data_IF_401371277142
#
_entry.id   IF_401371277142
#
_cell.length_a   1.000
_cell.length_b   1.000
_cell.length_c   1.000
_cell.angle_alpha   90.00
_cell.angle_beta   90.00
_cell.angle_gamma   90.00
#
_symmetry.space_group_name_H-M   'P 1'
#
loop_
_entity.id
_entity.type
_entity.pdbx_description
1 polymer ?
#
# COMPACT_ATOMS: atom_id res chain seq x y z
N UNK A 1 34.33 -9.42 16.88
CA UNK A 1 33.14 -10.31 16.78
C UNK A 1 31.52 -9.38 15.99
N UNK A 2 31.83 -9.66 14.37
CA UNK A 2 30.34 -9.04 14.17
C UNK A 2 29.17 -9.63 15.10
N UNK A 3 28.45 -9.04 15.44
CA UNK A 3 26.82 -9.77 15.66
C UNK A 3 26.18 -9.99 14.23
N UNK A 4 25.78 -11.31 13.80
CA UNK A 4 25.15 -12.06 12.85
C UNK A 4 23.80 -11.04 13.32
N UNK A 5 23.55 -9.86 12.99
CA UNK A 5 21.94 -9.28 13.08
C UNK A 5 21.08 -10.37 12.55
N UNK A 6 20.78 -11.86 12.87
CA UNK A 6 19.58 -12.74 11.93
C UNK A 6 18.49 -11.96 12.02
N UNK A 7 18.57 -11.26 10.58
CA UNK A 7 17.24 -10.88 10.43
C UNK A 7 16.19 -11.59 9.95
N UNK A 8 15.39 -11.56 11.17
CA UNK A 8 14.06 -12.06 10.66
C UNK A 8 12.75 -11.65 9.75
N UNK A 9 13.14 -12.02 8.49
CA UNK A 9 11.94 -11.23 7.64
C UNK A 9 10.61 -11.15 8.43
N UNK A 10 9.69 -10.65 8.38
CA UNK A 10 8.69 -10.99 8.56
C UNK A 10 7.59 -11.86 7.25
N UNK A 11 7.55 -13.30 7.97
CA UNK A 11 6.50 -13.91 7.02
C UNK A 11 5.52 -13.41 5.76
N UNK A 12 4.73 -12.27 6.10
CA UNK A 12 3.97 -11.85 5.32
C UNK A 12 4.69 -10.98 4.36
N UNK A 13 5.71 -10.87 4.54
CA UNK A 13 6.44 -10.01 3.54
C UNK A 13 6.95 -10.61 2.14
N UNK A 14 7.25 -12.20 2.37
CA UNK A 14 7.14 -13.36 2.16
C UNK A 14 6.11 -14.08 0.97
N UNK A 15 4.92 -13.71 1.47
CA UNK A 15 4.53 -14.47 1.05
C UNK A 15 4.17 -14.64 -0.96
N UNK A 16 3.58 -15.56 -1.03
CA UNK A 16 3.56 -15.90 -2.51
C UNK A 16 2.67 -15.28 -3.40
N UNK A 17 2.75 -14.80 -4.94
CA UNK A 17 2.42 -13.52 -4.91
C UNK A 17 0.85 -14.63 -5.71
N UNK A 18 0.54 -15.77 -5.74
CA UNK A 18 -0.72 -16.41 -6.19
C UNK A 18 -1.53 -16.31 -5.31
N UNK A 19 -0.96 -16.37 -3.71
CA UNK A 19 -1.94 -16.18 -2.28
C UNK A 19 -2.12 -15.05 -2.43
N UNK A 20 -1.73 -13.95 -2.19
CA UNK A 20 -2.09 -12.44 -2.42
C UNK A 20 -3.04 -12.66 -3.86
N UNK A 21 -3.04 -12.56 -4.75
CA UNK A 21 -4.06 -12.67 -5.80
C UNK A 21 -5.52 -14.04 -5.63
N UNK A 22 -5.16 -15.07 -4.98
CA UNK A 22 -6.51 -15.97 -4.69
C UNK A 22 -7.00 -14.79 -3.61
N UNK A 23 -6.67 -14.60 -2.84
CA UNK A 23 -7.38 -13.69 -1.31
C UNK A 23 -7.62 -12.63 -1.88
N UNK A 24 -7.48 -11.82 -2.72
CA UNK A 24 -7.76 -10.49 -3.29
C UNK A 24 -9.79 -10.79 -4.51
N UNK A 25 -8.55 -11.90 -5.34
CA UNK A 25 -10.18 -12.29 -5.55
C UNK A 25 -11.10 -13.29 -4.85
N UNK A 26 -11.17 -13.68 -4.09
CA UNK A 26 -11.63 -14.05 -3.23
C UNK A 26 -12.61 -13.33 -2.33
N UNK A 27 -12.05 -11.91 -1.76
CA UNK A 27 -12.79 -10.94 -1.36
C UNK A 27 -13.81 -10.17 -2.33
N UNK A 28 -13.32 -10.25 -3.84
CA UNK A 28 -13.97 -9.90 -4.93
C UNK A 28 -15.08 -10.56 -4.69
N UNK A 29 -15.37 -12.05 -5.03
CA UNK A 29 -16.58 -12.73 -5.11
C UNK A 29 -17.63 -12.77 -3.42
N UNK A 30 -16.83 -12.44 -2.73
CA UNK A 30 -17.72 -12.40 -1.31
C UNK A 30 -18.26 -11.50 -0.92
N UNK A 31 -17.72 -9.91 -1.68
CA UNK A 31 -18.49 -8.49 -1.15
C UNK A 31 -19.50 -8.10 -0.93
N UNK A 32 -20.30 -8.78 -1.37
CA UNK A 32 -21.94 -8.68 -1.29
C UNK A 32 -22.28 -9.28 -0.37
N UNK A 33 -21.79 -10.51 0.05
CA UNK A 33 -22.13 -11.33 1.68
C UNK A 33 -21.74 -10.75 2.65
N UNK A 34 -22.36 -10.93 4.16
CA UNK A 34 -22.07 -10.66 5.41
C UNK A 34 -20.72 -11.14 5.99
N UNK A 35 -20.48 -12.56 5.47
CA UNK A 35 -19.12 -12.56 5.30
C UNK A 35 -18.11 -12.11 4.68
N UNK A 36 -18.04 -11.41 3.32
CA UNK A 36 -17.47 -10.48 2.96
C UNK A 36 -17.32 -9.61 3.47
N UNK A 37 -17.94 -8.76 4.31
CA UNK A 37 -17.89 -7.49 5.13
C UNK A 37 -16.73 -7.77 6.29
N UNK A 38 -16.85 -9.02 7.03
CA UNK A 38 -15.96 -9.15 7.59
C UNK A 38 -14.38 -10.02 7.03
N UNK A 39 -14.09 -10.49 5.95
CA UNK A 39 -13.64 -10.75 5.04
C UNK A 39 -12.80 -9.14 4.68
N UNK A 40 -13.19 -8.14 4.49
CA UNK A 40 -12.70 -7.31 3.87
C UNK A 40 -12.10 -6.45 4.83
N UNK A 41 -12.98 -6.43 6.49
CA UNK A 41 -12.60 -6.02 7.00
C UNK A 41 -10.60 -6.42 7.35
N UNK A 42 -10.96 -7.25 7.80
CA UNK A 42 -9.27 -8.50 7.53
C UNK A 42 -8.32 -7.84 6.60
N UNK A 43 -8.60 -8.12 5.21
CA UNK A 43 -8.23 -8.05 4.23
C UNK A 43 -7.58 -6.58 4.04
N UNK A 44 -8.42 -5.40 4.40
CA UNK A 44 -7.82 -4.21 5.02
C UNK A 44 -6.44 -3.95 5.56
N UNK A 45 -7.08 -4.92 7.06
CA UNK A 45 -6.18 -4.41 8.13
C UNK A 45 -4.92 -5.51 7.54
N UNK A 46 -5.34 -6.29 7.12
CA UNK A 46 -3.90 -7.84 6.42
C UNK A 46 -2.89 -6.59 5.27
N UNK A 47 -3.86 -5.34 4.23
CA UNK A 47 -3.10 -5.08 3.13
C UNK A 47 -2.78 -3.84 3.67
N UNK A 48 -3.16 -3.01 4.73
CA UNK A 48 -2.31 -1.78 5.48
C UNK A 48 -0.95 -2.46 5.94
N UNK A 49 -1.55 -3.57 6.68
CA UNK A 49 0.02 -3.83 7.19
C UNK A 49 1.21 -4.27 6.80
N UNK A 50 0.84 -4.82 5.44
CA UNK A 50 1.81 -5.88 4.92
C UNK A 50 2.14 -4.43 3.83
N UNK A 51 1.09 -3.31 3.65
CA UNK A 51 2.06 -1.78 3.02
C UNK A 51 2.99 -1.32 3.96
N UNK A 52 2.49 -1.18 5.44
CA UNK A 52 3.42 -0.51 6.33
C UNK A 52 4.55 -1.17 6.40
N UNK A 53 4.84 -2.57 6.16
CA UNK A 53 5.99 -3.41 6.67
C UNK A 53 6.62 -3.56 5.57
N UNK A 54 6.27 -3.93 4.07
CA UNK A 54 6.73 -3.49 2.86
C UNK A 54 7.75 -1.87 2.72
N UNK A 55 7.18 -0.91 2.89
CA UNK A 55 7.32 0.41 2.92
C UNK A 55 8.32 0.74 4.29
N UNK A 56 8.14 0.26 5.03
CA UNK A 56 9.26 0.41 6.10
C UNK A 56 10.60 -0.58 5.93
N UNK A 57 11.08 -1.83 5.37
CA UNK A 57 11.69 -2.87 4.87
C UNK A 57 12.09 -2.21 3.98
N UNK A 58 11.56 -1.80 2.80
CA UNK A 58 12.72 -1.37 1.87
C UNK A 58 13.02 0.35 2.13
N UNK A 59 12.36 1.44 2.86
CA UNK A 59 13.05 2.37 3.18
C UNK A 59 14.29 2.39 4.32
N UNK A 60 14.00 0.96 4.95
CA UNK A 60 15.76 0.70 5.94
C UNK A 60 16.66 0.60 4.94
N UNK A 61 16.43 0.22 3.87
CA UNK A 61 17.72 -0.70 2.98
C UNK A 61 18.46 0.85 1.98
N UNK A 62 17.52 1.65 2.34
CA UNK A 62 18.13 2.97 1.76
C UNK A 62 19.45 3.56 2.03
N UNK A 63 20.33 3.69 0.87
CA UNK A 63 21.58 4.29 1.82
C UNK A 63 21.29 5.76 2.44
N UNK A 64 20.22 6.66 0.84
CA UNK A 64 19.69 7.78 1.55
C UNK A 64 18.47 7.59 1.98
N UNK A 65 18.00 7.85 3.12
CA UNK A 65 16.87 7.92 4.00
C UNK A 65 16.27 9.57 3.42
N UNK A 66 17.16 10.51 3.24
CA UNK A 66 16.47 11.61 3.19
C UNK A 66 15.43 11.47 1.97
N UNK A 67 15.86 11.17 0.99
CA UNK A 67 15.20 10.84 -0.49
C UNK A 67 13.14 10.80 -0.30
N UNK A 68 12.96 9.97 1.27
CA UNK A 68 11.71 9.71 1.30
C UNK A 68 11.37 9.81 2.74
N UNK A 69 10.21 10.60 2.60
CA UNK A 69 10.30 10.45 4.23
C UNK A 69 9.07 9.65 4.75
N UNK A 70 9.24 8.56 4.88
CA UNK A 70 8.58 7.11 6.27
C UNK A 70 7.64 7.76 6.97
N UNK A 71 7.61 9.04 8.02
CA UNK A 71 6.61 9.87 8.88
C UNK A 71 5.58 9.65 8.00
N UNK A 72 5.75 10.91 6.92
CA UNK A 72 5.02 11.47 5.76
C UNK A 72 4.15 10.06 5.31
N UNK A 73 4.90 9.23 4.84
CA UNK A 73 3.82 7.48 4.31
C UNK A 73 3.16 7.01 5.27
N UNK A 74 3.45 6.70 7.15
CA UNK A 74 2.52 6.12 7.46
C UNK A 74 1.44 7.11 8.03
N UNK A 75 2.04 8.60 8.37
CA UNK A 75 0.24 9.31 8.31
C UNK A 75 -0.46 9.11 7.16
N UNK A 76 -0.51 9.37 5.91
CA UNK A 76 -0.90 8.95 4.78
C UNK A 76 -1.90 7.70 4.45
N UNK A 77 -1.00 6.56 4.83
CA UNK A 77 -1.53 5.29 5.24
C UNK A 77 -2.77 5.38 6.07
N UNK A 78 -2.12 5.85 7.90
CA UNK A 78 -3.14 6.00 8.41
C UNK A 78 -4.51 6.94 8.17
N UNK A 79 -4.39 7.70 7.15
CA UNK A 79 -5.39 8.82 7.37
C UNK A 79 -6.68 8.28 6.29
N UNK A 80 -6.24 7.45 4.98
CA UNK A 80 -6.48 6.28 4.48
C UNK A 80 -7.25 4.97 5.02
N UNK A 81 -6.70 4.72 6.08
CA UNK A 81 -7.50 3.34 7.16
C UNK A 81 -8.68 4.03 8.14
N UNK A 82 -8.58 5.60 8.44
CA UNK A 82 -9.48 6.28 9.46
C UNK A 82 -10.60 6.37 8.08
N UNK A 83 -10.13 6.95 6.81
CA UNK A 83 -11.10 7.73 6.02
C UNK A 83 -12.53 6.48 5.84
N UNK A 84 -11.51 5.17 5.16
CA UNK A 84 -12.28 4.10 5.17
C UNK A 84 -13.44 3.84 6.14
N UNK A 85 -12.62 3.63 7.45
CA UNK A 85 -13.22 3.39 8.51
C UNK A 85 -14.24 4.31 8.70
N UNK A 86 -14.39 5.65 8.13
CA UNK A 86 -15.35 6.65 8.37
C UNK A 86 -16.78 6.40 7.34
N UNK A 87 -16.23 6.27 6.18
CA UNK A 87 -16.87 5.85 5.04
C UNK A 87 -17.95 4.59 4.89
N UNK A 88 -16.95 3.51 4.55
CA UNK A 88 -17.50 2.38 4.48
C UNK A 88 -18.85 2.43 4.98
N UNK A 89 -19.08 1.94 6.40
CA UNK A 89 -20.03 1.69 7.34
C UNK A 89 -21.09 2.42 6.56
N UNK A 90 -21.53 3.74 6.15
CA UNK A 90 -22.22 4.29 6.18
C UNK A 90 -22.98 3.33 4.28
N UNK A 91 -21.72 2.61 3.70
CA UNK A 91 -22.23 2.61 2.21
C UNK A 91 -21.70 3.69 1.32
N UNK A 92 -20.85 4.25 1.54
CA UNK A 92 -20.10 5.22 0.77
C UNK A 92 -21.27 6.65 0.28
N UNK A 93 -20.69 7.47 -0.52
CA UNK A 93 -21.28 7.92 -0.89
C UNK A 93 -21.26 7.92 -2.63
N UNK A 94 -22.44 8.09 -3.01
CA UNK A 94 -22.48 8.24 -4.39
C UNK A 94 -23.23 9.63 -5.01
N UNK A 95 -22.66 10.58 -5.66
CA UNK A 95 -22.55 12.05 -5.43
C UNK A 95 -22.84 12.04 -6.82
N UNK A 96 -23.69 12.58 -7.33
CA UNK A 96 -24.51 12.96 -8.50
C UNK A 96 -25.07 14.57 -9.06
N UNK A 97 -24.77 14.68 -9.85
CA UNK A 97 -25.82 15.93 -10.23
C UNK A 97 -26.96 15.98 -9.79
N UNK A 98 -27.94 14.79 -9.58
CA UNK A 98 -29.26 14.95 -9.26
C UNK A 98 -29.58 14.55 -7.98
N UNK A 99 -28.67 13.94 -6.94
CA UNK A 99 -28.63 14.09 -5.73
C UNK A 99 -27.79 14.93 -4.99
N UNK A 100 -26.73 16.03 -5.12
CA UNK A 100 -26.03 16.73 -4.56
C UNK A 100 -26.53 17.53 -3.58
N UNK A 101 -28.16 17.54 -3.95
CA UNK A 101 -28.63 18.56 -2.76
C UNK A 101 -28.79 17.85 -1.59
N UNK A 102 -29.15 16.45 -1.70
CA UNK A 102 -29.60 15.73 -0.28
C UNK A 102 -28.13 15.63 0.35
N UNK A 103 -27.34 15.92 0.11
CA UNK A 103 -25.90 16.23 1.08
C UNK A 103 -25.60 17.30 1.59
N UNK A 104 -26.67 18.05 0.89
CA UNK A 104 -26.40 19.94 1.58
C UNK A 104 -25.08 19.95 1.65
N UNK A 105 -24.42 20.89 2.93
CA UNK A 105 -23.54 21.37 3.07
C UNK A 105 -22.02 20.30 3.26
N UNK A 106 -22.29 19.01 3.41
CA UNK A 106 -21.40 17.95 3.72
C UNK A 106 -20.46 17.45 2.73
N UNK A 107 -21.20 18.21 1.39
CA UNK A 107 -20.54 17.68 -0.25
C UNK A 107 -19.05 18.41 -0.16
N UNK A 108 -19.22 19.68 0.53
CA UNK A 108 -18.55 20.88 0.32
C UNK A 108 -17.11 19.65 1.35
N UNK A 109 -17.34 19.31 2.31
CA UNK A 109 -16.26 18.80 3.37
C UNK A 109 -15.83 17.35 2.58
N UNK A 110 -17.12 16.51 2.13
CA UNK A 110 -16.78 14.81 1.64
C UNK A 110 -15.64 15.06 -0.12
N UNK A 111 -15.89 16.00 -0.78
CA UNK A 111 -15.46 16.36 -1.60
C UNK A 111 -13.72 16.56 -1.41
N UNK A 112 -13.15 17.35 -1.09
CA UNK A 112 -12.43 17.72 -0.75
C UNK A 112 -11.30 16.38 -0.01
N UNK A 113 -11.81 15.68 1.15
CA UNK A 113 -11.24 14.82 2.06
C UNK A 113 -11.00 13.50 1.33
N UNK A 114 -11.96 13.59 0.06
CA UNK A 114 -11.72 12.71 -1.10
C UNK A 114 -10.46 12.81 -2.02
N UNK A 115 -10.20 14.05 -2.10
CA UNK A 115 -8.76 14.29 -3.04
C UNK A 115 -7.76 14.15 -2.23
N UNK A 116 -7.56 14.38 -1.01
CA UNK A 116 -6.77 14.05 -0.01
C UNK A 116 -6.71 12.28 0.10
N UNK A 117 -7.51 12.14 -0.17
CA UNK A 117 -7.33 10.56 0.05
C UNK A 117 -6.49 9.53 -1.24
N UNK A 118 -7.35 10.45 -2.33
CA UNK A 118 -6.24 9.88 -3.49
C UNK A 118 -5.29 10.45 -3.53
N UNK A 119 -4.83 11.55 -3.53
CA UNK A 119 -3.57 11.92 -3.24
C UNK A 119 -2.79 10.97 -2.16
N UNK A 120 -3.04 10.70 -1.00
CA UNK A 120 -2.36 9.97 0.16
C UNK A 120 -2.09 8.47 -0.42
N UNK A 121 -3.49 8.05 -1.70
CA UNK A 121 -3.03 6.50 -1.83
C UNK A 121 -2.08 6.46 -3.74
N UNK A 122 -1.86 7.50 -4.11
CA UNK A 122 -0.70 7.84 -5.10
C UNK A 122 0.63 7.93 -4.75
N UNK A 123 0.66 8.97 -3.49
CA UNK A 123 1.94 9.17 -2.84
C UNK A 123 2.61 7.75 -2.37
N UNK A 124 1.53 7.30 -1.56
CA UNK A 124 1.37 5.53 -1.13
C UNK A 124 2.39 4.61 -1.92
N UNK A 125 2.05 4.96 -3.42
CA UNK A 125 2.28 3.57 -4.25
C UNK A 125 3.51 4.30 -4.74
N UNK A 126 3.48 5.48 -5.14
CA UNK A 126 5.29 6.51 -5.26
C UNK A 126 6.20 6.10 -4.21
N UNK A 127 5.72 6.66 -2.99
CA UNK A 127 6.71 6.18 -2.33
C UNK A 127 7.47 4.86 -2.53
N UNK A 128 6.39 3.34 -2.43
CA UNK A 128 6.92 1.99 -2.69
C UNK A 128 7.58 2.04 -4.04
N UNK A 129 7.13 2.80 -5.18
CA UNK A 129 7.84 2.39 -6.22
C UNK A 129 9.47 3.16 -6.58
N UNK A 130 9.54 4.01 -5.45
CA UNK A 130 10.64 4.84 -5.60
C UNK A 130 11.46 4.08 -4.88
N UNK A 131 11.02 3.65 -3.70
CA UNK A 131 12.22 2.49 -2.92
C UNK A 131 12.80 1.73 -3.74
N UNK A 132 11.46 1.34 -4.46
CA UNK A 132 12.21 -0.19 -5.29
C UNK A 132 12.91 0.17 -6.46
N UNK A 133 12.72 1.75 -7.37
CA UNK A 133 13.95 1.86 -8.15
C UNK A 133 15.17 1.82 -7.36
N UNK A 134 15.15 2.70 -6.76
CA UNK A 134 16.36 3.13 -5.87
C UNK A 134 17.21 2.30 -5.14
N UNK A 135 16.65 0.93 -5.16
CA UNK A 135 17.24 -0.28 -4.23
C UNK A 135 17.55 -0.97 -5.40
N UNK A 136 16.88 -1.00 -6.29
CA UNK A 136 17.38 -2.18 -7.47
C UNK A 136 18.10 -1.85 -8.98
N UNK A 137 17.90 -1.05 -9.56
CA UNK A 137 18.56 0.16 -10.06
C UNK A 137 17.85 1.31 -10.45
N UNK A 138 18.85 3.03 -10.49
CA UNK A 138 18.46 3.56 -10.96
C UNK A 138 17.91 4.18 -12.05
N UNK A 139 18.16 3.16 -13.14
CA UNK A 139 17.86 3.52 -14.56
C UNK A 139 16.45 3.31 -14.58
N UNK A 140 15.70 2.04 -13.67
CA UNK A 140 14.62 1.79 -13.91
C UNK A 140 13.45 2.84 -13.82
N UNK A 141 11.94 2.62 -15.10
CA UNK A 141 11.30 4.14 -14.88
C UNK A 141 10.65 3.76 -13.58
N UNK A 142 10.24 4.42 -12.91
CA UNK A 142 9.16 4.48 -11.10
C UNK A 142 8.07 4.49 -11.63
N UNK A 143 7.32 4.53 -13.05
CA UNK A 143 6.15 4.52 -12.86
C UNK A 143 5.82 3.29 -13.56
N UNK A 144 6.66 2.30 -13.92
CA UNK A 144 6.75 1.15 -13.93
C UNK A 144 6.05 0.17 -12.84
N UNK A 145 6.48 0.54 -11.61
CA UNK A 145 6.03 0.27 -10.42
C UNK A 145 5.06 0.68 -9.82
N UNK A 146 4.91 1.85 -9.92
CA UNK A 146 3.27 2.98 -9.63
C UNK A 146 2.37 1.68 -10.75
N UNK A 147 2.41 1.56 -11.68
CA UNK A 147 1.79 1.07 -12.76
C UNK A 147 1.33 -1.02 -11.67
N UNK A 148 1.94 -1.47 -11.30
CA UNK A 148 2.33 -2.56 -10.64
C UNK A 148 1.59 -2.57 -9.29
N UNK A 149 1.92 -1.37 -8.64
CA UNK A 149 0.83 -1.37 -7.31
C UNK A 149 -0.45 -0.46 -7.71
N UNK A 150 -0.73 -0.47 -8.81
CA UNK A 150 -1.65 0.41 -9.32
C UNK A 150 -3.04 -0.63 -9.46
N UNK A 151 -2.75 -1.60 -10.80
CA UNK A 151 -3.17 -2.82 -11.39
C UNK A 151 -3.86 -3.72 -10.50
N UNK A 152 -4.04 -3.85 -9.32
CA UNK A 152 -4.14 -4.71 -8.04
C UNK A 152 -5.30 -5.52 -8.85
N UNK A 153 -5.78 -6.80 -9.12
CA UNK A 153 -4.50 -7.64 -8.22
C UNK A 153 -3.72 -8.47 -9.37
N UNK A 154 -3.69 -8.00 -10.30
CA UNK A 154 -2.72 -8.29 -11.30
C UNK A 154 -1.29 -7.87 -11.33
N UNK A 155 -1.00 -6.84 -10.76
CA UNK A 155 0.52 -6.10 -10.76
C UNK A 155 0.97 -6.79 -9.58
N UNK A 156 0.47 -7.43 -8.72
CA UNK A 156 1.19 -8.21 -7.53
C UNK A 156 2.14 -9.29 -8.08
N UNK A 157 2.20 -9.73 -9.42
CA UNK A 157 2.64 -10.94 -9.34
C UNK A 157 4.15 -10.32 -10.19
N UNK A 158 4.05 -8.66 -10.60
CA UNK A 158 5.12 -8.08 -11.03
C UNK A 158 6.09 -7.47 -9.30
N UNK A 159 5.12 -7.25 -8.96
CA UNK A 159 5.53 -6.70 -7.37
C UNK A 159 6.45 -7.71 -6.49
N UNK A 160 5.63 -8.34 -6.61
CA UNK A 160 5.86 -9.38 -5.06
C UNK A 160 6.96 -9.84 -5.19
N UNK A 161 7.10 -10.66 -6.23
CA UNK A 161 8.50 -11.19 -6.39
C UNK A 161 10.11 -10.58 -6.54
N UNK A 162 9.79 -9.43 -7.19
CA UNK A 162 11.12 -7.81 -7.16
C UNK A 162 10.75 -7.63 -5.42
N UNK A 163 10.53 -7.24 -4.26
CA UNK A 163 9.76 -7.30 -3.09
C UNK A 163 10.69 -8.13 -2.46
N UNK A 164 10.37 -9.26 -2.88
CA UNK A 164 11.07 -10.42 -2.29
C UNK A 164 12.82 -10.82 -2.26
N UNK A 165 13.30 -10.34 -3.56
CA UNK A 165 14.69 -10.62 -4.14
C UNK A 165 14.90 -9.49 -3.78
N UNK A 166 14.42 -7.81 -3.16
CA UNK A 166 14.95 -6.49 -2.55
C UNK A 166 15.18 -7.00 -1.14
N UNK A 167 14.43 -7.71 -0.47
CA UNK A 167 14.17 -8.65 0.89
C UNK A 167 15.53 -9.31 1.40
N UNK A 168 15.79 -10.55 0.61
CA UNK A 168 16.28 -11.60 0.30
C UNK A 168 18.42 -10.79 0.39
N UNK A 169 18.50 -9.74 -0.86
CA UNK A 169 19.75 -9.43 -0.57
C UNK A 169 19.88 -8.65 0.61
N UNK A 170 21.53 -9.25 0.61
CA UNK A 170 21.98 -8.39 2.12
C UNK A 170 22.02 -6.91 1.79
N UNK A 171 21.92 -6.15 2.56
CA UNK A 171 22.16 -4.73 2.54
C UNK A 171 23.43 -4.59 1.80
N UNK A 172 23.75 -3.33 0.99
CA UNK A 172 24.65 -3.37 0.62
C UNK A 172 25.34 -2.50 1.91
N UNK A 173 26.24 -2.81 2.70
CA UNK A 173 26.82 -1.76 3.58
C UNK A 173 28.08 -1.65 2.99
N UNK A 174 28.34 -0.29 2.19
CA UNK A 174 29.35 -0.17 1.86
C UNK A 174 30.49 -0.35 3.11
N UNK A 175 31.51 -1.16 2.94
CA UNK A 175 32.83 -1.20 3.37
C UNK A 175 33.78 0.05 3.33
N UNK A 176 33.20 0.91 4.46
CA UNK A 176 34.26 2.05 4.43
C UNK A 176 35.21 1.77 5.53
#
# INVERSE_FOLDING_TARGET
MQAEMKYKLDKILTIKPWALFLSAMLFAILAETKIGVLYMILWCGLFTYWTLRVGEELHKRLEDKSILNLKRFKYQIAFVVIYFIIVFPFGGYEITNENISDYGWTVWAIIPLHLILMYSIIHTIYFLSKCMVTLRNKHEFSLWYMMGFWVFPIGIWVIQPRIIELLKKKPVYNNV
#
